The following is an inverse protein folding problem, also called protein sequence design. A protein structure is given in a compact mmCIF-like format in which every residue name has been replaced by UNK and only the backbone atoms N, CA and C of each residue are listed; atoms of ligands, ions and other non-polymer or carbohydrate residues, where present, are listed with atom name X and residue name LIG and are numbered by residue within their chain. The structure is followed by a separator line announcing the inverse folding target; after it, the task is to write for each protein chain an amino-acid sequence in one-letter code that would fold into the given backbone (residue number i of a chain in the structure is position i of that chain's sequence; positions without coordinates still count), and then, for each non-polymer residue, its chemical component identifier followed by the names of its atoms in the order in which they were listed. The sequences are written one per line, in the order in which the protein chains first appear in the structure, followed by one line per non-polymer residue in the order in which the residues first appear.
data_IF_964916893610
#
_entry.id   IF_964916893610
#
_cell.length_a   1.000
_cell.length_b   1.000
_cell.length_c   1.000
_cell.angle_alpha   90.00
_cell.angle_beta   90.00
_cell.angle_gamma   90.00
#
_symmetry.space_group_name_H-M   'P 1'
#
loop_
_entity.id
_entity.type
_entity.pdbx_description
1 polymer ?
#
# COMPACT_ATOMS: atom_id res chain seq x y z
N UNK A 1 3.60 0.67 8.66
CA UNK A 1 4.39 2.56 8.30
C UNK A 1 4.01 3.42 9.89
N UNK A 2 3.26 4.12 10.02
CA UNK A 2 2.79 4.85 10.92
C UNK A 2 3.93 5.24 11.95
N UNK A 3 3.83 4.18 12.62
CA UNK A 3 5.20 4.05 13.49
C UNK A 3 6.34 3.93 13.33
N UNK A 4 6.96 3.63 12.35
CA UNK A 4 8.26 3.96 11.66
C UNK A 4 8.33 5.22 11.46
N UNK A 5 7.58 5.73 10.53
CA UNK A 5 7.71 7.13 9.96
C UNK A 5 7.64 8.08 10.88
N UNK A 6 6.73 7.83 12.74
CA UNK A 6 6.84 8.50 13.72
C UNK A 6 8.27 8.62 14.48
N UNK A 7 8.86 7.66 14.22
CA UNK A 7 10.19 7.21 15.09
C UNK A 7 10.96 7.65 14.11
N UNK A 8 11.16 7.60 13.39
CA UNK A 8 12.42 8.51 12.14
C UNK A 8 11.82 9.79 12.32
N UNK A 9 10.79 10.33 12.48
CA UNK A 9 10.59 11.54 12.57
C UNK A 9 11.10 12.31 13.77
N UNK A 10 11.28 11.64 14.69
CA UNK A 10 11.51 11.86 16.39
C UNK A 10 13.11 12.00 16.08
N UNK A 11 13.41 11.46 15.31
CA UNK A 11 15.07 11.68 15.56
C UNK A 11 15.72 12.68 14.51
N UNK A 12 14.52 13.17 13.46
CA UNK A 12 14.80 14.21 12.82
C UNK A 12 13.94 15.50 13.32
N UNK A 13 13.60 16.01 14.34
CA UNK A 13 12.95 16.67 14.96
C UNK A 13 13.57 17.69 15.66
N UNK A 14 14.60 17.48 16.66
CA UNK A 14 15.51 17.97 17.48
C UNK A 14 17.03 17.92 16.72
N UNK A 15 16.82 17.71 14.92
CA UNK A 15 18.12 18.16 14.70
C UNK A 15 18.48 19.54 14.12
N UNK A 16 19.37 20.50 14.59
CA UNK A 16 20.10 21.49 14.49
C UNK A 16 20.51 21.70 12.78
N UNK A 17 21.06 20.92 12.19
CA UNK A 17 21.82 20.91 11.31
C UNK A 17 20.83 20.83 9.83
N UNK A 18 19.50 20.25 10.28
CA UNK A 18 18.39 19.41 9.08
C UNK A 18 17.75 21.13 9.19
N UNK A 19 17.54 21.95 9.72
CA UNK A 19 16.58 23.00 9.99
C UNK A 19 17.81 24.31 9.68
N UNK A 20 18.92 24.24 9.67
CA UNK A 20 20.35 25.37 8.76
C UNK A 20 20.18 24.84 7.49
N UNK A 21 20.03 23.71 6.93
CA UNK A 21 20.14 23.23 5.63
C UNK A 21 18.84 23.72 5.30
N UNK A 22 17.88 23.99 5.57
CA UNK A 22 16.61 24.92 4.85
C UNK A 22 16.84 26.02 5.04
N UNK A 23 17.51 26.80 5.30
CA UNK A 23 17.71 28.16 5.63
C UNK A 23 17.41 28.74 6.77
N UNK A 24 16.68 28.03 7.90
CA UNK A 24 16.68 28.50 8.87
C UNK A 24 17.55 28.92 9.81
N UNK A 25 17.54 29.71 11.06
CA UNK A 25 18.11 29.77 12.01
C UNK A 25 18.36 28.69 12.91
N UNK A 26 19.53 28.38 13.67
CA UNK A 26 19.90 27.35 14.42
C UNK A 26 19.18 27.17 15.66
N UNK A 27 17.91 27.81 15.72
CA UNK A 27 17.07 27.64 16.79
C UNK A 27 15.88 26.34 16.35
N UNK A 28 15.41 25.72 16.99
CA UNK A 28 14.64 24.30 16.42
C UNK A 28 13.36 24.66 15.97
N UNK A 29 13.09 24.68 14.94
CA UNK A 29 12.09 24.89 14.09
C UNK A 29 11.12 23.67 14.00
N UNK A 30 10.56 23.16 14.86
CA UNK A 30 9.16 22.28 14.20
C UNK A 30 8.80 22.06 13.39
N UNK A 31 8.40 23.30 12.95
CA UNK A 31 7.93 23.72 11.34
C UNK A 31 8.57 22.99 10.09
N UNK A 32 10.15 23.69 10.05
CA UNK A 32 10.85 23.64 9.30
C UNK A 32 11.26 21.81 9.60
N UNK A 33 11.57 21.15 10.30
CA UNK A 33 11.68 19.81 10.38
C UNK A 33 10.44 18.72 10.18
N UNK A 34 9.13 19.33 10.17
CA UNK A 34 8.14 18.74 9.63
C UNK A 34 8.30 18.83 8.11
N UNK A 35 8.59 19.99 7.77
CA UNK A 35 9.12 20.39 5.63
C UNK A 35 10.13 19.58 5.50
N UNK A 36 11.21 19.33 6.61
CA UNK A 36 12.43 18.84 6.06
C UNK A 36 12.24 16.69 5.90
N UNK A 37 10.90 16.44 7.11
CA UNK A 37 10.84 15.22 7.14
C UNK A 37 10.00 14.85 5.61
N UNK A 38 8.95 15.53 5.65
CA UNK A 38 7.95 15.52 4.06
C UNK A 38 8.68 15.21 3.15
N UNK A 39 9.84 16.08 2.61
CA UNK A 39 10.68 16.42 1.59
C UNK A 39 11.37 15.26 1.40
N UNK A 40 11.90 14.82 2.46
CA UNK A 40 12.58 13.48 2.28
C UNK A 40 12.24 12.16 2.60
N UNK A 41 10.91 12.00 2.46
CA UNK A 41 10.04 11.00 3.06
C UNK A 41 9.53 10.59 1.60
N UNK A 42 9.02 11.50 0.98
CA UNK A 42 7.99 11.80 -0.01
C UNK A 42 8.89 10.87 -1.10
N UNK A 43 9.88 10.86 -1.62
CA UNK A 43 10.75 9.79 -2.69
C UNK A 43 10.50 8.91 -1.99
N UNK A 44 10.88 8.27 -0.62
CA UNK A 44 10.96 7.41 -0.16
C UNK A 44 9.67 5.92 -0.24
N UNK A 45 8.83 6.90 0.62
CA UNK A 45 6.94 6.71 0.06
C UNK A 45 6.88 5.56 -1.35
N UNK A 46 6.87 6.76 -2.59
CA UNK A 46 7.13 6.67 -4.04
C UNK A 46 7.48 5.05 -4.23
N UNK A 47 8.94 4.56 -3.50
CA UNK A 47 9.60 3.25 -3.75
C UNK A 47 8.79 2.34 -3.05
N UNK A 48 8.47 2.82 -2.10
CA UNK A 48 8.48 1.89 -0.67
C UNK A 48 7.34 1.14 -1.24
N UNK A 49 5.98 2.14 -1.22
CA UNK A 49 4.60 1.39 -1.46
C UNK A 49 4.26 0.69 -2.28
N UNK A 50 4.87 0.55 -3.95
CA UNK A 50 4.40 -0.25 -4.65
C UNK A 50 5.16 -1.75 -4.07
N UNK A 51 6.36 -1.49 -3.71
CA UNK A 51 6.85 -3.16 -2.72
C UNK A 51 5.88 -3.67 -1.97
N UNK A 52 5.54 -2.73 -1.02
CA UNK A 52 4.55 -2.97 -0.25
C UNK A 52 2.98 -3.41 -0.59
N UNK A 53 2.81 -3.04 -1.34
CA UNK A 53 1.75 -3.33 -1.79
C UNK A 53 1.60 -4.38 -2.53
N UNK A 54 3.03 -4.80 -3.56
CA UNK A 54 3.07 -6.09 -4.07
C UNK A 54 3.17 -7.25 -2.80
N UNK A 55 3.60 -7.21 -1.99
CA UNK A 55 3.42 -7.94 -0.88
C UNK A 55 2.01 -8.35 -0.01
N UNK A 56 1.64 -6.95 0.23
CA UNK A 56 0.37 -7.47 0.43
C UNK A 56 -0.84 -8.11 -0.34
N UNK A 57 -0.93 -7.82 -2.04
CA UNK A 57 -1.64 -8.36 -3.46
C UNK A 57 -0.96 -10.38 -3.26
N UNK A 58 0.59 -10.25 -2.93
CA UNK A 58 0.68 -11.63 -2.85
C UNK A 58 0.10 -12.65 -1.94
N UNK A 59 0.23 -11.78 -0.88
CA UNK A 59 -0.49 -12.53 0.75
C UNK A 59 -2.37 -12.54 0.00
N UNK A 60 -3.44 -11.93 -0.72
CA UNK A 60 -4.52 -12.34 -0.67
C UNK A 60 -4.81 -13.28 -1.88
N UNK A 61 -3.57 -13.24 -3.23
CA UNK A 61 -3.76 -14.38 -3.76
C UNK A 61 -3.37 -15.92 -3.12
N UNK A 62 -2.43 -15.86 -2.24
CA UNK A 62 -1.93 -17.21 -1.32
C UNK A 62 -3.31 -17.28 -0.66
N UNK A 63 -4.18 -16.52 0.41
CA UNK A 63 -5.10 -16.80 1.11
C UNK A 63 -6.23 -17.29 -0.32
N UNK A 64 -6.90 -16.34 -0.97
CA UNK A 64 -7.93 -17.02 -1.90
C UNK A 64 -7.19 -18.43 -2.98
N UNK A 65 -6.24 -18.51 -3.20
CA UNK A 65 -5.80 -19.92 -3.51
C UNK A 65 -6.10 -21.28 -2.11
N UNK A 66 -5.63 -20.95 -1.17
CA UNK A 66 -6.01 -21.37 0.04
C UNK A 66 -7.87 -22.32 -0.04
N UNK A 67 -8.54 -20.91 0.45
CA UNK A 67 -9.96 -20.87 0.41
C UNK A 67 -10.11 -22.01 -1.49
N UNK A 68 -9.53 -21.89 -2.35
CA UNK A 68 -10.19 -22.33 -3.34
C UNK A 68 -9.82 -23.76 -3.37
N UNK A 69 -8.52 -24.51 -2.56
CA UNK A 69 -8.34 -25.81 -2.63
C UNK A 69 -9.70 -26.87 -1.99
N UNK A 70 -10.00 -25.72 -0.61
CA UNK A 70 -10.56 -26.55 0.34
C UNK A 70 -11.97 -26.24 -0.23
N UNK A 71 -12.41 -25.75 -1.26
CA UNK A 71 -13.75 -25.94 -2.51
C UNK A 71 -14.23 -24.90 -1.78
N UNK A 72 -14.18 -23.71 -1.38
CA UNK A 72 -14.63 -22.54 -1.20
C UNK A 72 -14.74 -21.39 -2.05
N UNK A 73 -14.15 -21.83 -3.54
CA UNK A 73 -13.84 -20.63 -4.41
C UNK A 73 -15.09 -20.41 -4.72
N UNK A 74 -15.76 -20.98 -4.86
CA UNK A 74 -17.22 -20.05 -5.78
C UNK A 74 -17.85 -19.29 -4.68
N UNK A 75 -18.44 -20.11 -3.47
CA UNK A 75 -18.59 -18.59 -2.55
C UNK A 75 -17.40 -17.51 -2.17
N UNK A 76 -16.51 -17.94 -2.35
CA UNK A 76 -15.41 -16.42 -1.99
C UNK A 76 -16.03 -15.47 -3.11
N UNK A 77 -15.98 -16.07 -4.60
CA UNK A 77 -16.26 -15.03 -5.92
C UNK A 77 -17.67 -14.36 -5.59
N UNK A 78 -18.53 -15.38 -5.18
CA UNK A 78 -20.10 -15.00 -4.70
C UNK A 78 -19.66 -13.51 -3.94
N UNK A 79 -19.08 -13.89 -2.62
CA UNK A 79 -18.98 -12.64 -1.58
C UNK A 79 -17.94 -11.66 -2.14
N UNK A 80 -17.15 -11.94 -3.35
CA UNK A 80 -16.17 -10.56 -3.90
C UNK A 80 -17.38 -10.02 -4.40
N UNK A 81 -18.07 -10.27 -5.54
CA UNK A 81 -18.76 -9.31 -6.41
C UNK A 81 -19.45 -8.75 -5.73
N UNK A 82 -20.45 -9.60 -4.60
CA UNK A 82 -21.26 -8.26 -3.75
C UNK A 82 -20.35 -7.14 -3.35
N UNK A 83 -19.20 -7.82 -2.27
CA UNK A 83 -18.98 -6.34 -1.60
C UNK A 83 -18.21 -5.87 -2.84
N UNK A 84 -18.14 -6.51 -3.86
CA UNK A 84 -17.59 -4.67 -5.30
C UNK A 84 -19.06 -4.06 -5.81
N UNK A 85 -19.80 -4.72 -5.98
CA UNK A 85 -21.32 -4.04 -6.01
C UNK A 85 -21.51 -3.36 -5.03
N UNK A 86 -21.30 -3.53 -3.87
CA UNK A 86 -21.88 -2.57 -2.83
C UNK A 86 -20.69 -1.23 -2.84
N UNK A 87 -19.26 -1.34 -3.22
CA UNK A 87 -18.55 -0.55 -2.55
C UNK A 87 -17.68 0.13 -3.81
N UNK A 88 -19.08 0.02 -5.01
CA UNK A 88 -19.15 0.59 -6.77
C UNK A 88 -17.16 0.75 -6.85
N UNK A 89 -16.89 -0.25 -6.62
CA UNK A 89 -15.33 -0.52 -7.51
C UNK A 89 -15.30 -0.58 -8.26
N UNK A 90 -13.97 0.10 -8.72
CA UNK A 90 -13.54 0.07 -10.38
C UNK A 90 -13.30 -0.99 -10.69
N UNK A 91 -13.46 -1.69 -11.65
CA UNK A 91 -13.23 -3.46 -11.93
C UNK A 91 -12.21 -3.32 -13.41
N UNK A 92 -12.00 -1.95 -14.08
CA UNK A 92 -10.67 -1.88 -14.80
C UNK A 92 -9.98 -1.05 -15.08
N UNK A 93 -9.54 -0.91 -13.48
CA UNK A 93 -8.43 0.41 -13.30
C UNK A 93 -7.23 -0.01 -14.69
N UNK A 94 -6.59 1.19 -14.71
CA UNK A 94 -4.91 1.06 -15.70
C UNK A 94 -4.26 0.07 -14.72
N UNK A 95 -3.51 -0.52 -15.33
CA UNK A 95 -1.99 -1.52 -14.80
C UNK A 95 -1.13 -0.76 -14.29
N UNK A 96 -0.73 0.61 -14.42
CA UNK A 96 0.13 1.17 -13.77
C UNK A 96 -0.29 1.68 -12.38
N UNK A 97 -1.74 1.79 -12.53
CA UNK A 97 -2.59 2.55 -10.91
C UNK A 97 -2.17 1.09 -10.03
N UNK A 98 -2.86 0.46 -10.40
CA UNK A 98 -2.95 -0.78 -9.55
C UNK A 98 -1.76 -1.69 -9.25
N UNK A 99 -0.41 -1.61 -10.01
CA UNK A 99 0.72 -1.64 -9.62
C UNK A 99 1.48 -0.85 -8.13
N UNK A 100 1.04 0.86 -8.88
CA UNK A 100 1.80 1.52 -7.36
C UNK A 100 0.63 1.49 -6.63
N UNK A 101 -0.53 1.90 -6.64
CA UNK A 101 -1.18 2.42 -5.43
C UNK A 101 -2.40 1.28 -4.89
N UNK A 102 -2.34 0.35 -5.39
CA UNK A 102 -3.28 -0.59 -4.82
C UNK A 102 -2.81 -1.74 -4.01
N UNK A 103 -3.44 -1.80 -2.67
CA UNK A 103 -2.83 -2.76 -1.68
C UNK A 103 -3.35 -3.66 -2.03
N UNK A 104 -4.63 -4.00 -2.74
CA UNK A 104 -5.26 -5.52 -2.98
C UNK A 104 -5.43 -5.74 -4.21
N UNK A 105 -5.43 -6.77 -4.79
CA UNK A 105 -5.72 -7.18 -6.32
C UNK A 105 -7.06 -6.78 -6.82
N UNK A 106 -7.27 -6.51 -8.14
CA UNK A 106 -8.71 -5.98 -8.48
C UNK A 106 -9.39 -7.04 -8.36
N UNK A 107 -10.59 -6.94 -8.58
CA UNK A 107 -11.96 -8.16 -8.38
C UNK A 107 -11.49 -9.18 -9.44
N UNK A 108 -11.48 -8.20 -10.56
CA UNK A 108 -11.13 -9.43 -11.65
C UNK A 108 -9.99 -10.58 -11.79
N UNK A 109 -8.81 -9.51 -11.15
CA UNK A 109 -7.68 -10.39 -11.16
C UNK A 109 -7.71 -11.76 -10.14
N UNK A 110 -8.62 -11.19 -8.67
CA UNK A 110 -8.78 -12.54 -8.07
C UNK A 110 -9.49 -13.36 -8.64
N UNK A 111 -10.97 -12.90 -9.41
CA UNK A 111 -11.55 -14.18 -9.91
C UNK A 111 -11.02 -15.00 -10.91
N UNK A 112 -9.53 -14.40 -11.53
CA UNK A 112 -9.35 -15.08 -12.92
C UNK A 112 -8.04 -16.10 -12.08
N UNK A 113 -7.74 -15.68 -10.72
CA UNK A 113 -6.73 -16.41 -9.65
C UNK A 113 -7.51 -17.55 -9.59
N UNK A 114 -8.75 -17.54 -8.69
CA UNK A 114 -9.51 -18.59 -8.08
C UNK A 114 -9.99 -19.59 -8.88
N UNK A 115 -10.10 -19.05 -10.27
CA UNK A 115 -10.39 -19.99 -11.43
C UNK A 115 -9.74 -20.99 -11.77
N UNK A 116 -8.11 -20.12 -12.40
CA UNK A 116 -6.96 -20.96 -12.93
C UNK A 116 -6.09 -22.31 -11.79
N UNK A 117 -6.45 -22.04 -10.57
CA UNK A 117 -6.24 -22.58 -9.44
C UNK A 117 -7.12 -24.62 -9.09
N UNK A 118 -8.38 -23.78 -9.87
CA UNK A 118 -9.59 -25.04 -10.29
C UNK A 118 -9.25 -25.96 -11.19
N UNK A 119 -8.56 -25.90 -12.22
CA UNK A 119 -8.13 -26.29 -13.56
C UNK A 119 -6.62 -27.39 -13.33
N UNK A 120 -6.16 -26.73 -12.49
CA UNK A 120 -4.47 -27.26 -12.07
C UNK A 120 -5.30 -28.63 -11.00
#
# INVERSE_FOLDING_TARGET
MVAVNLWVFSLLVDNPELSHALGGSRDHSFALSLIAFSLLFSPIDLILDPIINGISRRCEYRADAYAAQYGHGEALISGLKKLSANTLSNLTPHPAVVWMDYSHPTLTQRIEAIKGEREE
#
